data_IF_336918094603
#
_entry.id   IF_336918094603
#
_cell.length_a   1.000
_cell.length_b   1.000
_cell.length_c   1.000
_cell.angle_alpha   90.00
_cell.angle_beta   90.00
_cell.angle_gamma   90.00
#
_symmetry.space_group_name_H-M   'P 1'
#
loop_
_entity.id
_entity.type
_entity.pdbx_description
1 polymer ?
#
# COMPACT_ATOMS: atom_id res chain seq x y z
N UNK A 1 -57.55 3.37 -23.16
CA UNK A 1 -58.70 4.13 -23.77
C UNK A 1 -58.15 3.90 -25.23
N UNK A 2 -59.34 3.68 -25.91
CA UNK A 2 -58.94 3.10 -27.66
C UNK A 2 -59.20 4.39 -28.07
N UNK A 3 -58.47 4.43 -29.16
CA UNK A 3 -59.31 5.32 -30.42
C UNK A 3 -58.86 4.74 -32.04
N UNK A 4 -59.48 4.03 -32.71
CA UNK A 4 -59.47 3.78 -34.04
C UNK A 4 -59.13 4.67 -35.56
N UNK A 5 -58.56 4.37 -36.29
CA UNK A 5 -58.14 4.14 -37.86
C UNK A 5 -59.32 5.33 -38.54
N UNK A 6 -59.61 6.67 -39.77
CA UNK A 6 -59.31 5.05 -40.58
C UNK A 6 -58.72 6.06 -41.51
N UNK A 7 -57.84 5.34 -43.02
CA UNK A 7 -58.72 4.80 -44.64
C UNK A 7 -58.89 6.01 -45.07
N UNK A 8 -58.48 5.78 -46.66
CA UNK A 8 -58.88 5.86 -47.96
C UNK A 8 -58.34 6.28 -48.87
N UNK A 9 -57.42 4.97 -49.95
CA UNK A 9 -58.43 4.80 -51.39
C UNK A 9 -58.17 5.33 -52.31
N UNK A 10 -57.72 5.09 -53.44
CA UNK A 10 -58.37 4.94 -54.59
C UNK A 10 -57.54 5.85 -56.04
N UNK A 11 -57.38 4.52 -56.82
CA UNK A 11 -56.89 5.12 -58.57
C UNK A 11 -55.86 5.60 -58.99
N UNK A 12 -55.15 4.79 -59.73
CA UNK A 12 -55.42 3.98 -61.06
C UNK A 12 -55.61 5.12 -62.00
N UNK A 13 -54.81 4.88 -62.80
CA UNK A 13 -54.39 5.05 -64.44
C UNK A 13 -52.86 4.76 -65.27
N UNK A 14 -52.53 4.48 -66.38
CA UNK A 14 -52.00 3.92 -66.98
C UNK A 14 -51.02 4.90 -67.97
N UNK A 15 -49.97 5.08 -68.17
CA UNK A 15 -48.91 4.89 -69.37
C UNK A 15 -47.37 5.43 -69.75
N UNK A 16 -46.65 4.72 -70.11
CA UNK A 16 -45.78 5.09 -70.80
C UNK A 16 -44.19 4.99 -70.29
N UNK A 17 -43.42 4.74 -70.70
CA UNK A 17 -41.82 4.12 -69.91
C UNK A 17 -40.70 5.17 -69.84
N UNK A 18 -40.45 6.36 -69.11
CA UNK A 18 -39.26 7.31 -68.92
C UNK A 18 -38.39 6.09 -67.83
N UNK A 19 -37.27 5.78 -68.14
CA UNK A 19 -36.32 5.81 -67.05
C UNK A 19 -35.73 7.13 -66.53
N UNK A 20 -35.66 7.14 -65.28
CA UNK A 20 -34.47 8.22 -64.64
C UNK A 20 -34.35 6.93 -63.27
N UNK A 21 -33.00 7.08 -63.47
CA UNK A 21 -32.54 6.20 -62.17
C UNK A 21 -32.99 6.10 -60.64
N UNK A 22 -33.64 5.31 -59.93
CA UNK A 22 -33.21 5.72 -58.44
C UNK A 22 -32.76 4.89 -57.74
N UNK A 23 -31.72 5.11 -57.25
CA UNK A 23 -31.20 4.76 -55.83
C UNK A 23 -31.57 3.22 -55.38
N UNK A 24 -31.21 1.55 -55.71
CA UNK A 24 -31.45 0.80 -54.95
C UNK A 24 -30.81 0.88 -53.69
N UNK A 25 -31.67 0.60 -53.08
CA UNK A 25 -31.53 0.38 -51.35
C UNK A 25 -30.63 -0.90 -51.13
N UNK A 26 -29.38 -0.85 -50.24
CA UNK A 26 -28.37 -1.59 -49.89
C UNK A 26 -29.53 -2.59 -48.72
N UNK A 27 -30.01 -3.51 -49.14
CA UNK A 27 -30.23 -4.32 -48.45
C UNK A 27 -29.00 -5.05 -48.02
N UNK A 28 -28.92 -4.93 -46.68
CA UNK A 28 -27.54 -4.97 -46.23
C UNK A 28 -28.23 -6.69 -45.82
N UNK A 29 -27.76 -7.69 -46.31
CA UNK A 29 -27.22 -9.31 -45.97
C UNK A 29 -26.82 -8.76 -44.31
N UNK A 30 -27.60 -9.23 -43.08
CA UNK A 30 -26.84 -9.98 -42.50
C UNK A 30 -25.65 -10.74 -42.88
N UNK A 31 -24.48 -10.24 -42.83
CA UNK A 31 -23.14 -10.96 -42.79
C UNK A 31 -23.16 -11.59 -41.43
N UNK A 32 -23.64 -13.28 -41.33
CA UNK A 32 -23.26 -13.90 -40.69
C UNK A 32 -21.43 -13.24 -40.38
N UNK A 33 -20.96 -12.90 -39.50
CA UNK A 33 -19.87 -12.72 -38.48
C UNK A 33 -19.70 -14.38 -37.98
N UNK A 34 -18.94 -14.78 -38.66
CA UNK A 34 -18.45 -16.05 -37.59
C UNK A 34 -17.25 -15.38 -37.58
N UNK A 35 -17.61 -15.34 -36.13
CA UNK A 35 -16.57 -14.39 -35.09
C UNK A 35 -15.45 -15.72 -35.38
N UNK A 36 -14.19 -15.42 -35.73
CA UNK A 36 -13.39 -16.20 -35.47
C UNK A 36 -13.06 -16.65 -34.14
N UNK A 37 -13.24 -18.00 -33.94
CA UNK A 37 -13.35 -18.47 -32.35
C UNK A 37 -11.59 -18.13 -32.24
N UNK A 38 -11.44 -17.14 -31.49
CA UNK A 38 -9.97 -17.15 -30.49
C UNK A 38 -9.21 -18.63 -30.82
N UNK A 39 -7.68 -18.72 -31.78
CA UNK A 39 -7.56 -20.08 -31.61
C UNK A 39 -7.17 -20.30 -29.91
N UNK A 40 -8.15 -21.64 -29.89
CA UNK A 40 -8.28 -22.26 -28.63
C UNK A 40 -6.78 -23.51 -29.39
N UNK A 41 -5.67 -22.30 -29.18
CA UNK A 41 -4.09 -23.30 -28.72
C UNK A 41 -4.55 -24.03 -27.19
N UNK A 42 -4.69 -24.96 -27.45
CA UNK A 42 -4.27 -25.85 -26.01
C UNK A 42 -3.73 -25.32 -25.27
N UNK A 43 -3.56 -24.72 -24.34
CA UNK A 43 -2.49 -24.20 -23.50
C UNK A 43 -1.71 -25.37 -23.25
N UNK A 44 -1.07 -25.90 -23.70
CA UNK A 44 0.35 -26.50 -23.18
C UNK A 44 1.27 -25.33 -22.36
N UNK A 45 0.63 -25.10 -21.07
CA UNK A 45 1.22 -24.10 -20.43
C UNK A 45 2.56 -23.84 -20.41
N UNK A 46 3.46 -23.03 -21.38
CA UNK A 46 4.55 -22.48 -21.26
C UNK A 46 5.40 -22.06 -20.00
N UNK A 47 6.42 -22.91 -19.69
CA UNK A 47 7.35 -22.40 -18.65
C UNK A 47 7.34 -20.45 -18.77
N UNK A 48 7.12 -19.42 -17.66
CA UNK A 48 7.34 -17.95 -18.02
C UNK A 48 8.55 -18.10 -16.74
N UNK A 49 9.24 -16.74 -17.51
CA UNK A 49 9.81 -15.88 -16.37
C UNK A 49 8.87 -15.31 -15.61
N UNK A 50 8.72 -15.56 -13.87
CA UNK A 50 7.59 -15.50 -13.20
C UNK A 50 7.98 -14.28 -12.60
N UNK A 51 9.40 -13.89 -12.28
CA UNK A 51 9.87 -13.04 -11.38
C UNK A 51 11.34 -12.55 -12.24
N UNK A 52 12.06 -11.45 -11.37
CA UNK A 52 13.75 -11.06 -11.62
C UNK A 52 14.06 -11.12 -10.45
N UNK A 53 15.28 -10.85 -10.40
CA UNK A 53 16.06 -9.71 -9.72
C UNK A 53 17.57 -9.34 -10.07
N UNK A 54 17.53 -8.16 -10.56
CA UNK A 54 18.95 -7.79 -10.83
C UNK A 54 19.46 -6.60 -10.01
N UNK A 55 19.37 -6.76 -8.50
CA UNK A 55 19.70 -5.92 -7.80
C UNK A 55 19.93 -6.76 -6.38
N UNK A 56 20.41 -7.51 -5.84
CA UNK A 56 20.57 -8.56 -4.53
C UNK A 56 21.55 -8.28 -3.53
N UNK A 57 21.00 -7.32 -2.96
CA UNK A 57 22.13 -6.68 -1.53
C UNK A 57 21.79 -7.44 -0.16
N UNK A 58 20.66 -7.72 0.15
CA UNK A 58 20.21 -8.56 1.51
C UNK A 58 19.06 -9.97 0.99
N UNK A 59 18.95 -10.45 -0.40
CA UNK A 59 17.98 -11.43 -0.56
C UNK A 59 18.41 -12.81 0.05
N UNK A 60 18.43 -13.29 -1.57
CA UNK A 60 18.93 -14.89 -1.72
C UNK A 60 20.12 -14.98 -1.87
N UNK A 61 21.02 -16.09 -1.19
CA UNK A 61 22.59 -16.00 -1.50
C UNK A 61 22.67 -17.62 -2.49
N UNK A 62 23.77 -17.31 -2.90
CA UNK A 62 24.00 -18.50 -3.91
C UNK A 62 24.78 -19.87 -3.16
N UNK A 63 25.09 -21.16 -3.16
CA UNK A 63 25.50 -21.92 -2.84
C UNK A 63 27.23 -21.62 -2.38
N UNK A 64 27.64 -20.40 -2.85
CA UNK A 64 28.78 -19.69 -2.68
C UNK A 64 29.02 -18.57 -0.89
N UNK A 65 27.79 -18.18 -1.12
CA UNK A 65 27.07 -17.31 0.06
C UNK A 65 27.12 -15.97 -0.96
N UNK A 66 27.48 -15.88 -2.00
CA UNK A 66 27.19 -14.71 -3.05
C UNK A 66 25.59 -14.41 -3.31
N UNK A 67 25.66 -13.21 -3.22
CA UNK A 67 24.37 -12.60 -3.26
C UNK A 67 24.06 -12.01 -5.34
N UNK A 68 24.22 -13.25 -5.49
CA UNK A 68 24.02 -13.24 -7.07
C UNK A 68 22.86 -12.88 -7.67
N UNK A 69 22.41 -11.90 -8.32
CA UNK A 69 21.22 -11.94 -9.15
C UNK A 69 20.27 -12.97 -9.63
N UNK A 70 18.81 -13.13 -9.89
CA UNK A 70 18.74 -14.32 -10.58
C UNK A 70 17.17 -14.00 -11.11
N UNK A 71 16.60 -15.18 -11.96
CA UNK A 71 16.07 -15.42 -12.54
C UNK A 71 15.22 -16.85 -12.09
N UNK A 72 13.43 -16.29 -11.71
CA UNK A 72 12.52 -17.06 -11.60
C UNK A 72 12.01 -17.88 -12.71
N UNK A 73 11.77 -19.05 -12.80
CA UNK A 73 10.76 -19.99 -13.81
C UNK A 73 9.95 -20.43 -13.47
N UNK A 74 8.84 -20.16 -13.76
CA UNK A 74 7.33 -20.50 -13.33
C UNK A 74 6.66 -21.64 -14.16
N UNK A 75 6.33 -22.61 -14.09
CA UNK A 75 5.27 -23.44 -15.06
C UNK A 75 3.97 -23.01 -14.55
N UNK A 76 3.63 -22.34 -15.04
CA UNK A 76 1.73 -22.07 -14.60
C UNK A 76 0.60 -23.28 -15.18
N UNK A 77 1.18 -24.37 -15.94
CA UNK A 77 0.43 -25.62 -16.30
C UNK A 77 0.33 -26.63 -14.96
N UNK A 78 -0.87 -27.55 -15.40
CA UNK A 78 -1.55 -28.96 -14.68
C UNK A 78 -0.64 -29.96 -15.24
N UNK A 79 0.83 -30.13 -16.31
CA UNK A 79 1.66 -31.08 -16.41
C UNK A 79 2.95 -30.50 -16.06
N UNK A 80 3.87 -31.43 -15.99
CA UNK A 80 5.11 -31.09 -16.07
C UNK A 80 5.85 -30.70 -17.38
N UNK A 81 6.60 -30.00 -17.72
CA UNK A 81 7.59 -29.53 -18.36
C UNK A 81 8.56 -29.56 -18.09
N UNK A 82 9.26 -30.16 -19.42
CA UNK A 82 10.80 -30.58 -19.52
C UNK A 82 11.76 -29.28 -20.43
N UNK A 83 12.79 -29.33 -20.03
CA UNK A 83 13.46 -28.03 -19.92
C UNK A 83 14.29 -28.14 -21.06
N UNK A 84 14.63 -29.50 -21.32
CA UNK A 84 15.59 -30.08 -22.33
C UNK A 84 15.65 -29.19 -23.40
N UNK A 85 16.87 -28.07 -23.79
CA UNK A 85 16.76 -27.50 -25.08
C UNK A 85 16.16 -26.04 -24.98
N UNK A 86 15.67 -25.60 -23.99
CA UNK A 86 15.39 -24.41 -23.64
C UNK A 86 16.50 -23.25 -23.06
N UNK A 87 16.45 -21.97 -23.60
CA UNK A 87 17.09 -21.07 -23.43
C UNK A 87 17.06 -19.91 -22.34
N UNK A 88 18.18 -19.37 -21.59
CA UNK A 88 17.96 -18.02 -21.29
C UNK A 88 18.76 -17.24 -22.06
N UNK A 89 18.78 -16.23 -22.23
CA UNK A 89 19.12 -15.02 -23.09
C UNK A 89 18.79 -13.48 -22.55
N UNK A 90 20.64 -12.52 -22.38
CA UNK A 90 20.01 -11.48 -22.05
C UNK A 90 20.12 -10.90 -23.92
N UNK A 91 20.55 -10.92 -24.60
CA UNK A 91 21.00 -10.72 -26.03
C UNK A 91 20.12 -11.18 -27.01
N UNK A 92 19.01 -10.51 -27.47
CA UNK A 92 18.34 -10.76 -28.47
C UNK A 92 18.53 -11.69 -30.02
N UNK A 93 20.07 -11.54 -30.36
CA UNK A 93 20.54 -11.85 -31.23
C UNK A 93 21.03 -12.80 -30.93
N UNK A 94 21.50 -13.55 -29.72
CA UNK A 94 21.32 -14.34 -29.04
C UNK A 94 20.70 -15.51 -28.47
N UNK A 95 19.76 -16.09 -29.00
CA UNK A 95 18.59 -17.13 -28.41
C UNK A 95 19.22 -18.17 -27.64
N UNK A 96 20.13 -18.86 -27.60
CA UNK A 96 20.84 -20.02 -27.20
C UNK A 96 22.05 -19.32 -26.60
N UNK A 97 21.60 -18.40 -25.50
CA UNK A 97 23.10 -17.50 -25.37
C UNK A 97 23.79 -18.69 -23.96
N UNK A 98 22.13 -18.79 -23.18
CA UNK A 98 22.46 -19.98 -22.22
C UNK A 98 21.11 -21.04 -21.95
N UNK A 99 21.22 -22.50 -22.51
CA UNK A 99 20.43 -23.27 -22.44
C UNK A 99 20.31 -24.09 -20.94
N UNK A 100 19.34 -24.04 -20.42
CA UNK A 100 18.77 -25.14 -19.31
C UNK A 100 19.29 -26.65 -19.43
N UNK A 101 19.80 -27.21 -18.32
CA UNK A 101 20.28 -28.16 -18.17
C UNK A 101 19.02 -29.27 -18.16
N UNK A 102 18.72 -29.95 -18.37
CA UNK A 102 17.87 -31.20 -18.51
C UNK A 102 17.24 -31.31 -17.03
N UNK A 103 16.08 -30.32 -17.35
CA UNK A 103 15.33 -30.53 -15.78
C UNK A 103 13.96 -30.10 -15.97
N UNK A 104 13.05 -31.26 -15.35
CA UNK A 104 11.77 -31.17 -15.20
C UNK A 104 10.86 -30.66 -14.20
N UNK A 105 10.30 -29.21 -14.88
CA UNK A 105 9.36 -28.47 -13.71
C UNK A 105 8.13 -29.09 -13.85
N UNK A 106 7.90 -29.20 -12.42
CA UNK A 106 6.49 -29.70 -12.20
C UNK A 106 5.51 -29.01 -12.70
N UNK A 107 3.87 -29.50 -12.04
CA UNK A 107 2.84 -28.68 -12.44
C UNK A 107 2.97 -27.69 -11.24
N UNK A 108 3.03 -25.98 -11.41
CA UNK A 108 3.21 -25.12 -10.78
C UNK A 108 4.20 -24.80 -9.93
N UNK A 109 5.51 -26.04 -10.20
CA UNK A 109 6.85 -25.78 -9.91
C UNK A 109 7.44 -24.40 -10.09
N UNK A 110 8.74 -24.45 -9.34
CA UNK A 110 9.47 -23.14 -9.79
C UNK A 110 10.95 -24.02 -9.75
N UNK A 111 11.86 -22.95 -10.82
CA UNK A 111 13.29 -22.99 -10.77
C UNK A 111 13.94 -21.19 -10.66
N UNK A 112 14.94 -21.71 -9.66
CA UNK A 112 15.48 -20.41 -9.90
C UNK A 112 16.97 -20.56 -10.32
N UNK A 113 17.64 -19.65 -11.16
CA UNK A 113 18.58 -19.55 -11.48
C UNK A 113 19.33 -18.42 -11.40
N UNK A 114 20.42 -18.65 -11.03
CA UNK A 114 21.21 -17.11 -10.71
C UNK A 114 21.66 -16.83 -11.55
N UNK A 115 21.37 -15.34 -11.86
CA UNK A 115 22.46 -14.85 -13.59
C UNK A 115 23.83 -13.74 -12.94
N UNK A 116 24.58 -15.46 -12.77
CA UNK A 116 25.62 -14.37 -11.75
C UNK A 116 27.20 -14.73 -12.71
N UNK A 117 27.11 -14.95 -14.04
CA UNK A 117 27.83 -15.44 -15.02
C UNK A 117 28.99 -16.44 -14.62
N UNK A 118 29.10 -17.63 -13.67
CA UNK A 118 29.32 -18.54 -13.33
C UNK A 118 29.47 -19.97 -14.47
N UNK A 119 28.26 -20.02 -14.83
CA UNK A 119 27.61 -21.44 -16.20
C UNK A 119 27.72 -22.52 -15.60
N UNK A 120 27.20 -22.61 -14.58
CA UNK A 120 26.83 -23.78 -13.57
C UNK A 120 25.74 -24.36 -13.93
N UNK A 121 25.39 -25.77 -14.73
CA UNK A 121 24.67 -26.39 -15.51
C UNK A 121 24.32 -27.35 -15.21
N UNK A 122 24.41 -27.94 -13.71
CA UNK A 122 24.40 -29.41 -13.68
C UNK A 122 22.74 -29.76 -12.49
N UNK A 123 22.04 -30.39 -13.64
CA UNK A 123 20.70 -30.80 -13.26
C UNK A 123 20.64 -31.26 -11.88
N UNK A 124 19.16 -30.65 -11.08
CA UNK A 124 19.41 -30.88 -9.80
C UNK A 124 20.64 -29.58 -8.48
N UNK A 125 21.23 -29.28 -9.20
CA UNK A 125 22.18 -28.85 -8.60
C UNK A 125 22.12 -26.94 -8.85
N UNK A 126 22.76 -25.69 -7.77
CA UNK A 126 22.26 -24.35 -8.22
C UNK A 126 22.62 -24.41 -9.90
N UNK A 127 21.87 -23.53 -10.28
CA UNK A 127 22.08 -23.06 -11.89
C UNK A 127 22.53 -21.47 -11.81
N UNK A 128 22.82 -21.61 -12.65
CA UNK A 128 24.43 -20.10 -12.60
C UNK A 128 24.27 -19.69 -14.45
N UNK A 129 23.40 -18.87 -14.70
CA UNK A 129 23.76 -18.25 -16.13
C UNK A 129 25.43 -18.20 -16.51
N UNK A 130 25.43 -18.07 -17.81
CA UNK A 130 26.87 -17.79 -18.29
C UNK A 130 27.27 -15.95 -18.15
N UNK A 131 26.02 -15.27 -17.74
CA UNK A 131 25.67 -13.91 -17.82
C UNK A 131 25.40 -13.28 -16.87
N UNK A 132 24.94 -11.97 -16.45
CA UNK A 132 24.37 -11.02 -15.07
C UNK A 132 23.05 -10.59 -15.78
N UNK A 133 22.41 -9.87 -15.41
CA UNK A 133 21.24 -8.90 -15.22
C UNK A 133 21.72 -7.72 -14.70
N UNK A 134 21.53 -6.49 -15.83
CA UNK A 134 22.04 -4.49 -15.44
C UNK A 134 20.64 -4.36 -14.44
N UNK A 135 21.17 -3.77 -13.81
CA UNK A 135 20.31 -3.12 -12.32
C UNK A 135 19.32 -1.68 -12.95
N UNK A 136 20.13 -0.99 -14.13
CA UNK A 136 19.62 -0.45 -14.72
C UNK A 136 18.69 -0.77 -15.77
N UNK A 137 18.23 -2.08 -16.15
CA UNK A 137 17.28 -2.63 -17.76
C UNK A 137 18.16 -3.43 -18.60
N UNK A 138 17.85 -4.57 -18.74
CA UNK A 138 18.48 -5.19 -19.68
C UNK A 138 16.98 -6.52 -20.42
N UNK A 139 17.45 -6.67 -21.68
CA UNK A 139 16.86 -7.74 -23.05
C UNK A 139 16.79 -9.10 -21.91
N UNK A 140 15.96 -9.67 -21.22
CA UNK A 140 15.41 -10.95 -21.18
C UNK A 140 14.83 -11.72 -21.59
N UNK A 141 14.85 -12.69 -22.13
CA UNK A 141 14.06 -14.21 -22.96
C UNK A 141 14.40 -14.91 -22.59
N UNK A 142 13.85 -16.47 -22.27
CA UNK A 142 13.32 -17.58 -22.27
C UNK A 142 12.68 -18.03 -23.31
N UNK A 143 13.58 -18.64 -24.74
CA UNK A 143 13.57 -19.22 -25.85
C UNK A 143 13.36 -21.10 -25.71
N UNK A 144 12.35 -20.90 -26.20
CA UNK A 144 12.23 -22.81 -26.95
C UNK A 144 13.48 -23.29 -27.79
N UNK A 145 13.43 -24.92 -28.09
CA UNK A 145 14.26 -25.69 -28.88
C UNK A 145 14.08 -24.70 -29.95
N UNK A 146 12.93 -24.58 -30.54
CA UNK A 146 12.45 -24.12 -32.45
C UNK A 146 13.19 -22.24 -32.19
N UNK A 147 13.56 -21.62 -31.15
CA UNK A 147 13.84 -20.82 -31.40
C UNK A 147 13.02 -19.53 -30.67
N UNK A 148 11.54 -19.74 -30.61
CA UNK A 148 10.78 -19.20 -30.14
C UNK A 148 10.53 -18.66 -29.15
N UNK A 149 10.05 -17.51 -29.01
CA UNK A 149 10.48 -16.77 -28.01
C UNK A 149 9.22 -17.14 -26.98
N UNK A 150 8.94 -18.02 -25.64
CA UNK A 150 8.35 -18.24 -25.27
C UNK A 150 7.90 -17.06 -24.45
N UNK A 151 8.73 -16.77 -23.27
CA UNK A 151 8.44 -15.35 -22.30
C UNK A 151 9.59 -14.18 -22.25
N UNK A 152 9.34 -12.95 -21.86
CA UNK A 152 10.15 -12.06 -22.31
C UNK A 152 9.65 -11.16 -21.62
N UNK A 153 10.87 -10.01 -21.18
CA UNK A 153 10.90 -8.43 -21.27
C UNK A 153 11.59 -8.08 -21.94
N UNK A 154 10.83 -7.48 -23.53
CA UNK A 154 11.30 -6.58 -24.44
C UNK A 154 10.61 -5.46 -24.18
N UNK A 155 11.60 -4.61 -24.57
CA UNK A 155 12.98 -4.44 -25.10
C UNK A 155 13.66 -4.36 -23.55
N UNK A 156 13.11 -4.04 -22.54
CA UNK A 156 14.24 -4.22 -21.55
C UNK A 156 13.15 -4.27 -20.38
N UNK A 157 13.46 -4.54 -19.26
CA UNK A 157 12.89 -4.65 -17.97
C UNK A 157 13.15 -3.61 -17.37
N UNK A 158 12.58 -2.56 -16.35
CA UNK A 158 12.80 -1.73 -15.89
C UNK A 158 13.77 -1.47 -15.19
N UNK A 159 14.26 -0.08 -14.58
CA UNK A 159 15.48 0.20 -13.24
C UNK A 159 15.04 -1.06 -11.70
N UNK A 160 15.83 -1.62 -11.42
CA UNK A 160 15.78 -2.57 -10.40
C UNK A 160 16.10 -2.00 -9.38
N UNK A 161 15.38 -1.66 -7.81
CA UNK A 161 15.52 -1.19 -6.76
C UNK A 161 16.47 -2.68 -5.91
N UNK A 162 16.93 -2.52 -5.56
CA UNK A 162 18.23 -3.49 -4.20
C UNK A 162 17.33 -4.55 -3.68
N UNK A 163 16.77 -5.85 -3.82
CA UNK A 163 16.21 -6.47 -2.89
C UNK A 163 14.70 -6.22 -3.18
N UNK A 164 14.41 -6.08 -4.34
CA UNK A 164 13.25 -5.54 -4.94
C UNK A 164 12.83 -6.45 -5.95
N UNK A 165 12.34 -7.55 -6.30
CA UNK A 165 12.11 -8.42 -6.92
C UNK A 165 11.05 -7.68 -8.49
N UNK A 166 11.51 -8.00 -9.57
CA UNK A 166 10.05 -7.55 -10.62
C UNK A 166 9.49 -8.47 -11.20
N UNK A 167 8.25 -8.99 -11.36
CA UNK A 167 7.84 -9.70 -12.34
C UNK A 167 6.23 -9.83 -12.69
N UNK A 168 6.27 -10.95 -13.43
CA UNK A 168 4.65 -11.12 -13.60
C UNK A 168 3.52 -11.03 -12.77
N UNK A 169 2.51 -10.39 -12.24
CA UNK A 169 1.46 -10.23 -11.28
C UNK A 169 0.81 -11.40 -11.67
N UNK A 170 0.75 -13.09 -10.49
CA UNK A 170 -0.17 -13.78 -10.03
C UNK A 170 -1.45 -13.30 -9.81
N UNK A 171 -2.78 -14.41 -10.94
CA UNK A 171 -3.75 -13.77 -9.76
C UNK A 171 -4.08 -14.20 -8.88
N UNK A 172 -4.77 -13.30 -7.58
CA UNK A 172 -4.38 -13.83 -6.40
C UNK A 172 -5.89 -14.11 -5.96
N UNK A 173 -6.30 -15.32 -5.62
CA UNK A 173 -7.82 -15.01 -4.61
C UNK A 173 -7.16 -15.04 -3.20
N UNK A 174 -8.13 -14.05 -3.17
CA UNK A 174 -7.99 -13.13 -1.91
C UNK A 174 -9.40 -14.12 -0.82
N UNK A 175 -8.46 -15.00 -0.15
CA UNK A 175 -8.95 -15.80 1.19
C UNK A 175 -9.67 -14.98 2.10
N UNK A 176 -8.82 -14.21 2.21
CA UNK A 176 -9.22 -13.33 4.15
C UNK A 176 -9.23 -11.67 3.36
N UNK A 177 -10.14 -11.25 3.39
CA UNK A 177 -10.41 -9.48 2.96
C UNK A 177 -9.34 -8.69 4.39
N UNK A 178 -8.89 -7.66 3.65
CA UNK A 178 -8.68 -6.33 4.54
C UNK A 178 -10.10 -6.34 5.15
N UNK A 179 -10.05 -6.05 6.53
CA UNK A 179 -11.27 -5.68 7.51
C UNK A 179 -12.16 -7.23 7.48
N UNK A 180 -11.65 -8.29 7.20
CA UNK A 180 -12.53 -8.94 7.72
C UNK A 180 -12.46 -9.66 9.16
N UNK A 181 -13.34 -10.19 9.66
CA UNK A 181 -12.99 -10.51 10.97
C UNK A 181 -12.21 -11.55 11.65
N UNK A 182 -10.98 -11.27 12.50
CA UNK A 182 -10.04 -12.34 12.91
C UNK A 182 -10.35 -12.52 13.92
N UNK A 183 -9.92 -13.72 14.91
CA UNK A 183 -10.35 -14.18 15.87
C UNK A 183 -8.38 -14.04 16.49
N UNK A 184 -8.09 -13.76 18.01
CA UNK A 184 -7.00 -13.42 18.71
C UNK A 184 -6.41 -14.01 19.51
N UNK A 185 -5.43 -14.64 19.64
CA UNK A 185 -5.27 -14.89 21.29
C UNK A 185 -3.63 -14.98 21.66
N UNK A 186 -3.44 -14.21 22.78
CA UNK A 186 -2.08 -14.47 23.65
C UNK A 186 -1.97 -15.55 24.46
N UNK A 187 -1.64 -16.57 24.35
CA UNK A 187 -1.04 -17.57 25.20
C UNK A 187 -0.27 -16.98 26.44
N UNK A 188 -0.73 -17.20 27.35
CA UNK A 188 -0.22 -17.10 28.44
C UNK A 188 1.11 -17.15 29.25
N UNK A 189 0.91 -18.37 28.96
CA UNK A 189 2.44 -19.67 29.16
C UNK A 189 3.05 -20.19 28.38
N UNK A 190 2.93 -19.85 26.74
CA UNK A 190 3.64 -20.27 25.76
C UNK A 190 2.84 -21.51 25.06
N UNK A 191 1.56 -21.82 25.69
CA UNK A 191 0.94 -23.00 25.39
C UNK A 191 0.07 -23.12 24.61
N UNK A 192 -0.05 -23.58 23.30
CA UNK A 192 -0.70 -23.26 22.37
C UNK A 192 -1.85 -24.37 22.61
N UNK A 193 -3.03 -23.87 22.75
CA UNK A 193 -4.30 -24.87 22.60
C UNK A 193 -4.16 -25.75 21.45
N UNK A 194 -4.25 -27.18 21.81
CA UNK A 194 -3.77 -28.17 20.87
C UNK A 194 -4.81 -28.03 19.73
N UNK A 195 -4.28 -28.11 17.99
CA UNK A 195 -5.05 -28.24 17.33
C UNK A 195 -5.32 -26.99 16.75
N UNK A 196 -5.25 -25.96 16.88
CA UNK A 196 -4.97 -24.40 16.25
C UNK A 196 -5.08 -24.49 15.16
N UNK A 197 -4.05 -24.90 14.83
CA UNK A 197 -4.26 -25.54 12.72
C UNK A 197 -4.71 -26.30 12.17
N UNK A 198 -5.57 -26.66 13.07
CA UNK A 198 -6.50 -27.74 12.52
C UNK A 198 -7.46 -26.99 11.49
N UNK A 199 -8.15 -27.45 9.53
CA UNK A 199 -9.22 -26.57 9.64
C UNK A 199 -10.64 -26.54 10.14
N UNK A 200 -10.81 -27.68 11.12
CA UNK A 200 -12.25 -27.50 12.28
C UNK A 200 -11.83 -26.81 13.48
N UNK A 201 -10.70 -26.17 13.49
CA UNK A 201 -10.29 -25.37 14.60
C UNK A 201 -11.11 -24.55 14.57
N UNK A 202 -11.96 -24.08 16.04
CA UNK A 202 -12.92 -23.50 16.19
C UNK A 202 -12.20 -22.96 17.33
N UNK A 203 -12.37 -20.96 17.49
CA UNK A 203 -11.77 -20.32 18.64
C UNK A 203 -12.83 -20.21 19.92
N UNK A 204 -12.43 -20.97 20.86
CA UNK A 204 -13.76 -20.68 21.98
C UNK A 204 -13.99 -18.88 22.36
N UNK A 205 -14.84 -19.14 23.61
CA UNK A 205 -15.01 -17.44 23.79
C UNK A 205 -13.80 -16.42 24.77
N UNK A 206 -12.97 -17.31 24.41
CA UNK A 206 -11.65 -16.51 24.99
C UNK A 206 -10.91 -15.69 24.48
N UNK A 207 -11.09 -15.68 23.04
CA UNK A 207 -10.20 -15.04 22.05
C UNK A 207 -10.97 -13.85 21.99
N UNK A 208 -10.26 -12.77 21.18
CA UNK A 208 -10.33 -11.69 21.17
C UNK A 208 -10.89 -11.44 20.11
N UNK A 209 -11.84 -11.24 19.19
CA UNK A 209 -12.21 -10.42 17.83
C UNK A 209 -11.54 -9.23 17.51
N UNK A 210 -11.65 -8.80 16.15
CA UNK A 210 -11.42 -7.73 15.43
C UNK A 210 -10.90 -7.89 13.54
N UNK A 211 -10.99 -6.64 13.60
CA UNK A 211 -10.59 -7.08 11.61
C UNK A 211 -8.86 -7.63 11.60
N UNK A 212 -8.75 -8.24 10.73
CA UNK A 212 -7.41 -8.55 9.94
C UNK A 212 -7.06 -7.12 9.47
N UNK A 213 -5.59 -7.73 9.85
CA UNK A 213 -3.88 -7.08 10.26
C UNK A 213 -3.96 -6.88 11.48
N UNK A 214 -3.86 -7.97 12.14
CA UNK A 214 -3.58 -8.31 13.47
C UNK A 214 -1.87 -8.13 13.50
N UNK A 215 -1.48 -7.91 14.64
CA UNK A 215 0.04 -7.27 14.99
C UNK A 215 0.27 -7.31 16.22
N UNK A 216 1.50 -7.99 16.53
CA UNK A 216 2.38 -7.98 17.51
C UNK A 216 3.56 -7.07 18.04
N UNK A 217 3.35 -5.73 19.16
CA UNK A 217 3.98 -5.06 18.97
C UNK A 217 4.18 -4.07 20.37
N UNK A 218 5.34 -4.16 21.00
CA UNK A 218 5.45 -3.65 21.87
C UNK A 218 4.83 -2.33 22.59
N UNK A 219 3.63 -1.78 23.61
CA UNK A 219 3.16 -0.45 23.51
C UNK A 219 4.73 0.54 23.26
N UNK A 220 4.89 1.31 23.13
CA UNK A 220 5.71 2.84 23.51
C UNK A 220 5.05 3.48 23.48
N UNK A 221 5.04 4.25 25.06
CA UNK A 221 4.24 5.55 25.39
C UNK A 221 5.10 6.36 23.68
N UNK A 222 4.31 7.22 24.32
CA UNK A 222 3.99 8.63 23.24
C UNK A 222 3.20 8.34 21.51
N UNK A 223 3.98 9.21 20.77
CA UNK A 223 2.97 8.99 19.59
C UNK A 223 3.78 9.21 18.28
N UNK A 224 3.37 8.26 17.44
CA UNK A 224 3.95 7.79 16.10
C UNK A 224 3.46 9.09 15.41
N UNK A 225 4.42 10.03 15.04
CA UNK A 225 4.95 11.27 14.31
C UNK A 225 5.05 11.23 12.98
N UNK A 226 4.00 11.16 12.03
CA UNK A 226 4.86 11.53 10.43
C UNK A 226 4.83 13.05 9.85
N UNK A 227 6.18 13.86 9.69
CA UNK A 227 5.82 14.83 9.12
C UNK A 227 6.23 14.94 7.61
N UNK A 228 5.34 15.89 6.77
CA UNK A 228 5.62 15.56 5.03
C UNK A 228 5.70 17.26 4.68
N UNK A 229 6.52 17.38 4.37
CA UNK A 229 6.28 18.26 3.48
C UNK A 229 5.94 17.88 1.89
N UNK A 230 4.97 19.29 1.93
CA UNK A 230 3.89 18.89 0.83
C UNK A 230 5.07 20.02 -0.51
N UNK A 231 4.81 19.61 -1.95
CA UNK A 231 5.10 20.08 -2.64
C UNK A 231 3.65 21.55 -3.64
N UNK A 232 2.91 21.39 -2.55
CA UNK A 232 1.98 22.04 -3.13
C UNK A 232 1.20 22.59 -1.74
N UNK A 233 0.41 24.04 -2.03
CA UNK A 233 -0.09 24.88 -1.68
C UNK A 233 -0.98 23.66 -0.38
N UNK A 234 -0.40 23.95 1.17
CA UNK A 234 -1.60 23.50 2.40
C UNK A 234 -2.20 24.37 3.05
N UNK A 235 -3.53 24.70 2.71
CA UNK A 235 -4.33 25.53 2.90
C UNK A 235 -5.56 25.22 4.05
N UNK A 236 -5.83 23.95 3.98
CA UNK A 236 -7.13 23.62 4.48
C UNK A 236 -6.62 22.09 4.53
N UNK A 237 -7.88 21.44 5.87
CA UNK A 237 -7.83 20.43 5.91
C UNK A 237 -8.04 19.23 4.93
N UNK A 238 -9.08 19.98 3.54
CA UNK A 238 -8.40 19.38 2.73
C UNK A 238 -7.40 18.62 1.66
N UNK A 239 -6.75 19.84 1.94
CA UNK A 239 -5.54 19.61 1.30
C UNK A 239 -4.47 18.71 1.92
N UNK A 240 -4.41 19.07 3.47
CA UNK A 240 -3.77 17.84 4.40
C UNK A 240 -4.46 16.21 3.80
N UNK A 241 -5.65 16.06 3.64
CA UNK A 241 -6.15 14.56 3.55
C UNK A 241 -5.64 14.11 2.00
N UNK A 242 -5.98 15.38 0.89
CA UNK A 242 -5.09 15.13 -0.31
C UNK A 242 -3.26 14.45 -0.17
N UNK A 243 -2.23 15.55 0.48
CA UNK A 243 -1.00 15.10 0.43
C UNK A 243 -1.17 14.39 1.10
N UNK A 244 -1.15 13.75 2.27
CA UNK A 244 -1.36 12.35 3.11
C UNK A 244 -1.71 11.17 2.34
N UNK A 245 -2.75 11.44 1.46
CA UNK A 245 -2.98 9.92 0.51
C UNK A 245 -2.13 9.97 -0.82
N UNK A 246 -1.63 11.06 -1.10
CA UNK A 246 -1.17 10.95 -2.45
C UNK A 246 0.36 11.46 -2.49
N UNK A 247 1.33 10.33 -2.48
CA UNK A 247 2.94 10.42 -2.18
C UNK A 247 3.39 11.65 -3.61
N UNK A 248 3.09 11.85 -4.43
CA UNK A 248 3.01 12.31 -5.49
C UNK A 248 3.25 14.04 -5.45
N UNK A 249 2.12 14.25 -4.25
CA UNK A 249 2.17 15.70 -3.55
C UNK A 249 3.04 15.93 -2.52
N UNK A 250 4.16 15.00 -2.29
CA UNK A 250 5.45 15.16 -0.69
C UNK A 250 6.55 15.20 -1.64
N UNK A 251 6.95 16.55 -1.25
CA UNK A 251 8.66 16.87 -1.50
C UNK A 251 9.42 15.64 -0.80
N UNK A 252 8.86 15.86 0.49
CA UNK A 252 9.68 14.83 1.31
C UNK A 252 8.62 14.18 2.22
N UNK A 253 9.19 13.08 3.35
CA UNK A 253 8.22 12.33 4.20
C UNK A 253 9.42 11.51 5.25
N UNK A 254 8.84 11.77 6.57
CA UNK A 254 9.67 11.35 7.73
C UNK A 254 8.75 10.77 8.87
N UNK A 255 9.72 9.71 9.35
CA UNK A 255 8.27 9.35 10.72
C UNK A 255 9.67 9.30 11.75
N UNK A 256 9.19 9.76 12.88
CA UNK A 256 9.46 9.50 14.46
C UNK A 256 8.76 8.91 15.24
N UNK A 257 8.95 8.77 16.36
CA UNK A 257 8.66 9.11 17.80
C UNK A 257 8.84 10.03 18.12
N UNK A 258 7.26 10.43 19.79
CA UNK A 258 7.98 11.38 20.22
C UNK A 258 6.68 11.69 21.39
N UNK A 259 7.66 11.48 22.80
CA UNK A 259 6.34 11.27 23.64
C UNK A 259 5.43 12.25 24.05
N UNK A 260 5.72 13.57 23.78
CA UNK A 260 4.67 14.85 23.70
C UNK A 260 4.72 15.62 22.09
N UNK A 261 3.40 15.94 21.89
CA UNK A 261 3.37 16.93 20.45
C UNK A 261 3.68 18.40 20.82
N UNK A 262 5.15 18.32 20.89
CA UNK A 262 5.15 20.19 21.40
C UNK A 262 6.52 20.29 20.27
N UNK A 263 6.15 21.00 19.17
CA UNK A 263 7.05 21.65 17.91
C UNK A 263 6.44 22.99 17.85
N UNK A 264 8.23 23.26 17.39
CA UNK A 264 8.34 24.87 17.13
C UNK A 264 9.20 24.76 15.56
N UNK A 265 8.73 25.79 14.73
CA UNK A 265 9.56 26.29 13.64
C UNK A 265 10.44 27.72 14.06
N UNK A 266 10.08 28.64 13.23
CA UNK A 266 10.63 29.91 13.17
C UNK A 266 9.39 30.70 13.76
N UNK A 267 9.11 31.15 14.93
CA UNK A 267 8.33 31.55 15.17
C UNK A 267 8.19 31.95 17.07
N UNK A 268 7.26 32.48 17.48
CA UNK A 268 7.00 32.78 19.01
C UNK A 268 6.14 31.10 19.51
N UNK A 269 6.65 30.56 20.68
CA UNK A 269 6.73 28.99 20.72
C UNK A 269 5.40 29.35 22.01
N UNK A 270 4.36 28.04 22.21
CA UNK A 270 3.26 27.80 22.65
C UNK A 270 3.31 27.99 23.97
N UNK A 271 2.02 27.56 24.58
CA UNK A 271 2.10 27.42 26.17
C UNK A 271 2.96 27.39 26.92
N UNK A 272 3.76 25.99 26.87
CA UNK A 272 4.85 25.27 27.38
C UNK A 272 6.22 25.38 27.17
N UNK A 273 6.61 25.48 27.65
CA UNK A 273 8.05 24.93 27.92
C UNK A 273 8.67 23.35 27.21
N UNK A 274 10.34 23.72 26.37
CA UNK A 274 10.74 22.45 25.61
C UNK A 274 10.23 21.90 24.79
N UNK A 275 10.07 23.09 23.74
CA UNK A 275 10.04 23.13 22.26
C UNK A 275 11.18 22.64 21.65
N UNK A 276 10.46 21.53 20.52
CA UNK A 276 11.80 21.18 19.73
C UNK A 276 11.35 21.32 18.50
N UNK A 277 12.38 21.47 17.47
CA UNK A 277 12.26 21.55 16.10
C UNK A 277 11.24 20.36 15.70
N UNK A 278 10.65 20.97 14.42
CA UNK A 278 10.13 19.85 13.86
C UNK A 278 10.70 18.61 13.18
N UNK A 279 9.97 17.27 13.11
CA UNK A 279 10.72 16.21 12.63
C UNK A 279 11.56 16.30 11.46
N UNK A 280 12.95 16.30 11.71
CA UNK A 280 14.20 16.13 10.30
C UNK A 280 14.41 17.43 10.58
N UNK A 281 14.23 18.48 10.80
CA UNK A 281 15.07 19.55 11.29
C UNK A 281 15.67 19.85 12.38
N UNK A 282 16.76 20.41 11.85
CA UNK A 282 18.09 20.76 13.30
C UNK A 282 18.18 21.78 13.53
N UNK A 283 16.90 22.65 13.80
CA UNK A 283 16.70 24.17 14.47
C UNK A 283 15.25 24.53 13.75
N UNK A 284 15.10 25.87 14.12
CA UNK A 284 13.82 26.71 13.77
C UNK A 284 13.87 27.69 12.94
N UNK A 285 13.91 26.27 11.63
CA UNK A 285 13.70 26.77 10.02
C UNK A 285 12.27 27.30 10.10
N UNK A 286 12.70 28.18 9.40
CA UNK A 286 11.18 29.17 8.29
C UNK A 286 10.87 27.75 7.17
N UNK A 287 10.21 26.70 7.13
CA UNK A 287 9.81 25.35 6.21
C UNK A 287 8.24 26.11 5.95
N UNK A 288 7.92 26.10 5.05
CA UNK A 288 6.54 26.26 4.42
C UNK A 288 5.86 25.05 3.87
N UNK A 289 4.87 25.16 4.13
CA UNK A 289 3.93 23.97 3.63
C UNK A 289 4.02 22.09 3.45
N UNK A 290 3.72 22.35 5.26
CA UNK A 290 3.95 20.69 5.73
C UNK A 290 2.98 20.66 6.57
N UNK A 291 3.06 19.11 6.57
CA UNK A 291 1.90 18.46 7.28
C UNK A 291 2.57 17.47 8.97
N UNK A 292 2.34 17.79 9.43
CA UNK A 292 2.39 16.87 11.22
C UNK A 292 1.18 15.92 11.49
N UNK A 293 0.89 14.72 10.88
CA UNK A 293 0.86 13.63 11.19
C UNK A 293 0.84 13.05 12.38
N UNK A 294 0.52 13.34 13.58
CA UNK A 294 0.46 12.51 14.86
C UNK A 294 -0.50 11.43 15.23
N UNK A 295 -0.14 10.04 15.60
CA UNK A 295 -1.43 9.34 15.84
C UNK A 295 -0.67 8.48 17.14
N UNK A 296 -1.81 8.49 18.24
CA UNK A 296 -1.15 7.70 19.72
C UNK A 296 -2.98 6.85 20.21
N UNK A 297 -2.81 7.13 21.48
CA UNK A 297 -4.15 6.62 22.34
C UNK A 297 -3.55 7.41 23.56
N UNK A 298 -4.65 7.94 23.90
CA UNK A 298 -4.91 8.18 25.64
C UNK A 298 -5.55 7.53 26.01
N UNK A 299 -5.24 7.47 27.62
CA UNK A 299 -6.33 6.63 28.50
C UNK A 299 -6.91 7.93 29.11
N UNK A 300 -8.07 7.92 29.03
CA UNK A 300 -9.17 9.03 30.14
C UNK A 300 -9.46 8.28 31.90
N UNK A 301 -8.69 8.81 32.66
CA UNK A 301 -9.02 8.07 33.69
C UNK A 301 -9.97 7.88 34.59
N UNK A 302 -11.00 9.64 34.26
CA UNK A 302 -12.32 9.19 35.20
C UNK A 302 -13.48 9.61 34.35
N UNK A 303 -14.26 9.48 33.89
CA UNK A 303 -16.04 9.78 33.38
C UNK A 303 -15.33 11.02 34.04
N UNK A 304 -16.38 11.89 33.01
CA UNK A 304 -16.57 13.31 32.63
C UNK A 304 -16.19 14.40 32.09
N UNK A 305 -16.26 15.54 32.01
CA UNK A 305 -15.63 16.34 31.48
C UNK A 305 -14.07 16.70 30.97
N UNK A 306 -13.69 16.52 29.95
CA UNK A 306 -12.02 16.84 29.34
C UNK A 306 -12.13 17.90 28.29
N UNK A 307 -11.20 18.81 29.15
CA UNK A 307 -10.56 19.82 27.81
C UNK A 307 -9.66 19.57 27.26
N UNK A 308 -9.46 19.87 25.84
CA UNK A 308 -8.29 19.68 25.24
C UNK A 308 -8.26 20.83 24.21
N UNK A 309 -6.95 21.28 24.28
CA UNK A 309 -6.79 21.94 23.49
C UNK A 309 -5.59 22.16 22.55
N UNK A 310 -5.55 22.98 21.45
CA UNK A 310 -4.18 22.91 20.32
C UNK A 310 -3.66 24.12 20.12
N UNK A 311 -2.56 24.28 20.67
CA UNK A 311 -1.90 25.65 19.92
C UNK A 311 -1.69 25.55 18.81
N UNK A 312 -1.86 25.95 17.45
CA UNK A 312 -1.12 25.81 16.15
C UNK A 312 -1.06 27.34 15.23
N UNK A 313 -0.08 27.05 14.19
CA UNK A 313 0.28 27.85 13.07
C UNK A 313 0.94 27.22 12.17
N UNK A 314 -0.88 26.68 11.34
CA UNK A 314 -1.60 27.32 11.05
C UNK A 314 -2.61 26.16 11.71
N UNK A 315 -3.52 25.89 10.76
CA UNK A 315 -4.99 24.83 11.51
C UNK A 315 -4.29 23.61 11.08
N UNK A 316 -5.61 23.02 12.09
CA UNK A 316 -5.27 21.34 12.67
C UNK A 316 -6.35 21.04 12.86
N UNK A 317 -6.83 19.50 12.81
CA UNK A 317 -7.77 18.31 13.24
C UNK A 317 -7.20 17.81 14.24
N UNK A 318 -7.74 17.53 15.50
CA UNK A 318 -7.46 16.32 16.65
C UNK A 318 -8.99 15.57 16.64
N UNK A 319 -8.97 14.55 16.67
CA UNK A 319 -9.72 13.66 16.97
C UNK A 319 -9.47 12.36 17.58
N UNK A 320 -10.59 11.91 18.52
CA UNK A 320 -10.53 11.27 19.37
C UNK A 320 -11.58 9.59 19.31
N UNK A 321 -11.20 8.72 19.15
CA UNK A 321 -12.35 7.54 18.67
C UNK A 321 -12.08 6.64 19.43
N UNK A 322 -13.17 6.21 19.73
CA UNK A 322 -13.61 5.12 20.48
C UNK A 322 -14.95 4.00 20.45
N UNK A 323 -14.81 2.91 20.16
CA UNK A 323 -16.01 2.36 20.02
C UNK A 323 -16.54 2.71 18.87
N UNK A 324 -15.96 3.21 17.31
CA UNK A 324 -16.66 3.86 16.33
C UNK A 324 -17.20 5.88 16.44
N UNK A 325 -17.32 5.82 17.63
CA UNK A 325 -17.19 7.37 17.74
C UNK A 325 -16.49 8.01 17.44
N UNK A 326 -16.16 9.13 16.67
CA UNK A 326 -15.74 10.01 16.70
C UNK A 326 -15.61 11.44 17.33
N UNK A 327 -14.75 12.03 18.21
CA UNK A 327 -15.05 12.87 18.43
C UNK A 327 -13.96 13.80 17.98
N UNK A 328 -14.27 15.18 17.85
CA UNK A 328 -13.37 16.70 16.69
C UNK A 328 -13.24 17.44 17.05
N UNK A 329 -11.86 18.40 17.35
CA UNK A 329 -11.92 19.74 17.71
C UNK A 329 -10.82 20.16 16.45
N UNK A 330 -11.44 20.92 15.64
CA UNK A 330 -9.97 21.57 14.49
C UNK A 330 -10.56 23.45 14.29
N UNK A 331 -9.57 23.13 13.91
CA UNK A 331 -9.59 24.73 13.06
C UNK A 331 -8.85 24.40 11.35
N UNK A 332 -10.00 24.67 10.13
CA UNK A 332 -9.56 24.83 9.30
C UNK A 332 -9.76 26.19 8.60
N UNK A 333 -8.35 26.42 8.34
CA UNK A 333 -8.00 27.62 7.46
C UNK A 333 -6.54 27.82 7.96
N UNK A 334 -5.90 29.14 7.78
CA UNK A 334 -4.49 30.19 7.80
C UNK A 334 -5.00 30.68 9.14
N UNK A 335 -3.79 30.97 10.05
CA UNK A 335 -4.15 31.89 11.36
C UNK A 335 -2.68 31.57 11.80
N UNK A 336 -1.88 32.71 12.78
CA UNK A 336 -1.21 32.79 13.44
C UNK A 336 -1.57 32.01 14.64
N UNK A 337 -0.18 31.45 15.46
CA UNK A 337 -0.08 31.49 16.75
C UNK A 337 -1.07 31.23 17.43
N UNK A 338 -1.94 30.23 17.69
CA UNK A 338 -3.57 30.93 18.47
C UNK A 338 -3.93 29.20 19.45
N UNK A 339 -4.21 29.61 20.29
CA UNK A 339 -5.28 27.86 21.43
C UNK A 339 -6.62 28.03 20.56
N UNK A 340 -6.92 26.70 20.25
CA UNK A 340 -8.37 25.86 20.59
C UNK A 340 -8.30 25.08 21.28
N UNK A 341 -9.60 25.58 22.21
CA UNK A 341 -10.08 24.27 23.71
C UNK A 341 -11.42 23.55 22.72
N UNK A 342 -11.35 22.45 23.33
CA UNK A 342 -12.43 21.83 23.34
C UNK A 342 -13.22 20.87 24.33
N UNK A 343 -14.13 21.17 25.06
CA UNK A 343 -14.83 20.66 26.12
C UNK A 343 -15.38 18.86 25.48
N UNK A 344 -15.11 17.81 25.85
CA UNK A 344 -15.83 16.63 25.39
C UNK A 344 -16.08 15.89 26.99
N UNK A 345 -17.43 15.71 27.27
CA UNK A 345 -17.87 14.14 28.17
C UNK A 345 -17.41 12.96 27.39
N UNK A 346 -16.19 12.47 28.31
CA UNK A 346 -15.59 11.31 27.93
C UNK A 346 -15.86 10.21 28.79
N UNK A 347 -16.21 9.31 28.77
CA UNK A 347 -15.86 7.47 29.58
C UNK A 347 -15.01 7.63 30.01
N UNK A 348 -14.54 7.47 31.03
CA UNK A 348 -12.95 6.35 31.51
C UNK A 348 -12.88 5.17 30.82
N UNK A 349 -11.27 5.23 30.19
CA UNK A 349 -11.05 3.75 28.92
C UNK A 349 -10.09 4.55 27.91
N UNK A 350 -9.66 4.04 27.14
CA UNK A 350 -8.92 4.34 26.18
C UNK A 350 -9.17 5.07 25.08
N UNK A 351 -9.04 5.91 23.90
CA UNK A 351 -9.44 6.36 22.84
C UNK A 351 -7.92 6.50 22.07
N UNK A 352 -8.04 5.85 20.61
CA UNK A 352 -7.57 6.13 19.61
C UNK A 352 -7.49 8.03 19.62
N UNK A 353 -6.18 8.40 19.67
CA UNK A 353 -6.30 10.03 19.33
C UNK A 353 -4.92 10.36 18.09
N UNK A 354 -6.12 11.10 17.42
CA UNK A 354 -4.75 11.80 16.20
C UNK A 354 -4.59 13.02 15.90
N UNK A 355 -3.90 13.77 15.72
CA UNK A 355 -3.69 15.10 15.82
C UNK A 355 -2.80 15.69 14.14
N UNK A 356 -3.62 16.00 13.07
CA UNK A 356 -3.49 16.55 12.22
C UNK A 356 -3.27 17.99 12.17
N UNK A 357 -1.87 18.86 11.92
CA UNK A 357 -1.15 19.85 12.26
C UNK A 357 -0.62 20.26 11.11
N UNK A 358 -1.17 21.81 10.45
CA UNK A 358 -0.67 22.00 9.08
C UNK A 358 0.14 23.40 9.10
N UNK A 359 1.18 23.68 8.20
CA UNK A 359 1.25 25.19 7.70
C UNK A 359 1.19 25.39 6.79
N UNK A 360 0.75 26.75 6.46
CA UNK A 360 1.03 27.12 4.74
C UNK A 360 2.50 27.52 5.00
N UNK A 361 2.61 29.03 5.44
CA UNK A 361 3.88 30.04 5.42
C UNK A 361 3.89 30.76 6.27
N UNK A 362 5.46 31.15 6.75
CA UNK A 362 5.84 32.01 7.83
C UNK A 362 6.24 31.15 9.14
N UNK A 363 5.40 31.66 10.30
CA UNK A 363 5.59 31.37 11.59
C UNK A 363 5.08 29.77 11.78
N UNK A 364 5.70 28.41 12.09
CA UNK A 364 4.85 27.84 12.94
C UNK A 364 5.08 26.74 14.08
N UNK A 365 3.70 26.60 14.97
CA UNK A 365 3.64 26.09 15.86
C UNK A 365 3.01 24.61 16.02
N UNK A 366 3.02 24.44 16.62
CA UNK A 366 1.88 22.84 17.42
C UNK A 366 2.15 22.26 18.44
N UNK A 367 1.25 22.95 19.37
CA UNK A 367 1.34 21.71 21.34
C UNK A 367 0.04 21.12 21.33
N UNK A 368 0.03 20.02 21.47
CA UNK A 368 -1.32 18.98 22.28
C UNK A 368 -1.31 19.31 23.52
N UNK A 369 -2.43 19.65 24.28
CA UNK A 369 -2.88 19.27 25.75
C UNK A 369 -4.09 19.64 26.29
N UNK A 370 -3.81 19.14 27.64
CA UNK A 370 -5.20 18.50 27.95
C UNK A 370 -5.85 18.37 30.00
N UNK A 371 -6.90 18.89 29.94
CA UNK A 371 -6.90 18.85 31.45
C UNK A 371 -8.58 18.16 31.90
N UNK A 372 -8.44 18.11 33.02
CA UNK A 372 -9.95 17.43 33.42
C UNK A 372 -10.92 18.48 33.78
N UNK A 373 -11.85 18.87 33.77
CA UNK A 373 -12.74 19.78 33.75
C UNK A 373 -12.99 20.63 32.73
N UNK A 374 -14.06 21.56 32.43
CA UNK A 374 -14.41 22.73 31.23
C UNK A 374 -13.50 23.83 31.44
N UNK A 375 -13.10 24.10 30.58
CA UNK A 375 -11.73 25.66 29.73
C UNK A 375 -12.16 25.96 28.99
N UNK A 376 -12.36 27.54 28.77
CA UNK A 376 -12.42 28.22 27.46
C UNK A 376 -11.55 28.74 27.25
N UNK A 377 -10.42 29.14 27.87
CA UNK A 377 -9.01 29.55 27.55
C UNK A 377 -7.87 28.74 28.43
N UNK A 378 -6.84 28.79 27.92
CA UNK A 378 -5.44 27.96 28.28
C UNK A 378 -5.24 28.60 29.79
N UNK A 379 -4.74 28.32 30.92
CA UNK A 379 -4.51 28.50 32.13
C UNK A 379 -3.63 27.87 32.52
N UNK A 380 -2.38 28.14 33.24
CA UNK A 380 -1.50 27.90 33.74
C UNK A 380 -2.02 27.03 35.24
N UNK A 381 -1.59 25.17 35.27
CA UNK A 381 -1.38 24.42 36.19
C UNK A 381 -2.88 23.50 36.19
N UNK A 382 -4.03 23.77 35.13
CA UNK A 382 -4.52 22.82 34.75
C UNK A 382 -3.92 21.82 33.91
N UNK A 383 -3.77 22.24 33.04
CA UNK A 383 -2.74 22.06 31.68
C UNK A 383 -2.08 20.85 31.44
N UNK A 384 -1.79 20.28 30.92
CA UNK A 384 -0.55 19.18 30.52
C UNK A 384 -0.59 18.92 29.31
N UNK A 385 0.92 18.44 29.13
CA UNK A 385 1.11 18.26 27.31
C UNK A 385 0.29 16.44 27.49
N UNK A 386 -0.15 16.38 26.27
CA UNK A 386 -0.90 14.88 26.24
C UNK A 386 0.33 14.11 25.85
N UNK A 387 0.74 13.29 26.72
CA UNK A 387 1.68 12.41 26.65
C UNK A 387 3.34 12.54 27.84
N UNK A 388 2.96 13.69 28.52
CA UNK A 388 4.02 13.94 29.45
C UNK A 388 3.76 13.17 31.22
N UNK A 389 4.18 11.67 30.51
CA UNK A 389 4.44 10.62 31.48
C UNK A 389 4.84 11.36 33.32
N UNK A 390 5.71 12.70 33.13
CA UNK A 390 6.23 12.82 34.57
C UNK A 390 5.31 14.00 35.00
N UNK A 391 3.98 14.45 34.38
CA UNK A 391 3.50 15.55 34.43
C UNK A 391 1.44 15.50 35.29
N UNK A 392 1.49 14.04 35.10
CA UNK A 392 0.23 13.68 35.97
C UNK A 392 -1.07 12.81 34.90
N UNK A 393 -0.92 13.20 33.76
CA UNK A 393 -1.44 12.20 32.78
C UNK A 393 -0.78 11.60 31.62
N UNK A 394 -0.93 10.42 32.29
CA UNK A 394 -0.37 8.75 32.73
C UNK A 394 -0.67 7.80 31.34
N UNK A 395 -0.11 7.12 30.71
CA UNK A 395 -0.19 6.45 29.60
C UNK A 395 -0.93 5.32 29.47
N UNK A 396 -1.44 5.35 28.35
CA UNK A 396 -0.66 3.95 27.64
C UNK A 396 -1.49 3.50 26.12
N UNK A 397 -0.95 3.31 25.62
CA UNK A 397 -0.67 2.70 24.23
C UNK A 397 -1.01 3.23 22.90
N UNK A 398 0.08 3.71 22.16
CA UNK A 398 -0.32 4.25 20.62
C UNK A 398 -0.65 2.49 19.78
N UNK A 399 -1.78 2.67 19.08
CA UNK A 399 -2.42 1.84 18.30
C UNK A 399 -0.92 2.04 17.36
N UNK A 400 -0.19 1.41 17.33
CA UNK A 400 0.50 1.70 16.02
C UNK A 400 0.06 0.73 14.78
N UNK A 401 -0.83 1.66 14.14
CA UNK A 401 -0.75 1.62 12.69
C UNK A 401 0.25 1.55 12.40
N UNK A 402 1.43 1.02 11.83
CA UNK A 402 2.52 0.66 10.80
C UNK A 402 1.82 0.63 9.61
N UNK A 403 2.33 1.73 9.34
CA UNK A 403 2.60 2.21 7.86
C UNK A 403 2.38 0.65 6.98
N UNK A 404 1.39 0.60 6.18
CA UNK A 404 1.42 -0.19 4.55
C UNK A 404 2.43 0.16 4.51
N UNK A 405 3.19 -1.80 4.76
CA UNK A 405 3.90 -2.72 3.93
C UNK A 405 3.92 -3.70 4.58
N UNK A 406 3.48 -4.38 2.51
CA UNK A 406 3.21 -5.74 2.56
C UNK A 406 3.97 -6.55 3.42
N UNK A 407 3.69 -7.50 4.43
CA UNK A 407 4.42 -8.65 5.09
C UNK A 407 4.59 -9.57 3.87
N UNK A 408 5.13 -9.77 3.04
CA UNK A 408 5.96 -10.66 2.18
C UNK A 408 6.35 -11.90 3.35
N UNK A 409 5.33 -12.71 2.78
CA UNK A 409 5.86 -14.42 3.42
C UNK A 409 6.76 -14.86 2.76
N UNK A 410 8.45 -15.55 4.00
CA UNK A 410 9.22 -15.86 3.64
C UNK A 410 8.97 -17.31 3.45
N UNK A 411 8.48 -17.90 2.70
CA UNK A 411 8.04 -19.56 2.13
C UNK A 411 9.91 -19.70 2.63
N UNK A 412 10.27 -20.85 3.81
CA UNK A 412 10.49 -21.65 4.05
C UNK A 412 10.15 -22.47 3.26
N UNK A 413 11.00 -23.41 2.33
CA UNK A 413 10.24 -24.28 2.03
C UNK A 413 10.80 -26.16 3.28
N UNK A 414 10.15 -27.22 2.91
CA UNK A 414 10.57 -28.33 3.89
C UNK A 414 11.99 -28.42 3.73
#
# INVERSE_FOLDING_TARGET
MLIHRPSSASGGFRDGPRRRRRAARSGRRPGAAVQALEPRTLLAAVPIISEIVASNGGGLKDQDGDRSDWIELYNAGDEAIDLAGWSLTDDPDLPHQWEVPATILGPGGFLVVFASDKDRRVAGAELHTNFKLGADGDYLALVRPDSTVASSFDPTYPPQTSDVSYGVGFDSTQLVAAGATASVKVPTDGSLEGSWNSPSYAPDGSWATGATGVGYGALRPGFDVRYVEANVNVNTLADVDAVLATPALQASSATTTADVVNYIGWGLGGNFFGNVPYPTQSGLLNVDNFIVDATGAVTIPTSGLWTFGVNSDDGFRLTLERDGRVLTSQFNGLRSASDTLQTFDLEAGRYDIRLQAYDRAGGAEVELFAAPGSYSTFADGPFRLVGDAAGGAWPSGARSSTTRRPWRPTSVPP
#
